data_IF_021332231368
#
_entry.id   IF_021332231368
#
_cell.length_a   1.000
_cell.length_b   1.000
_cell.length_c   1.000
_cell.angle_alpha   90.00
_cell.angle_beta   90.00
_cell.angle_gamma   90.00
#
_symmetry.space_group_name_H-M   'P 1'
#
loop_
_entity.id
_entity.type
_entity.pdbx_description
1 polymer ?
#
# COMPACT_ATOMS: atom_id res chain seq x y z
N UNK A 1 -70.35 -20.44 -11.50
CA UNK A 1 -69.44 -19.37 -11.40
C UNK A 1 -68.97 -19.21 -10.13
N UNK A 2 -68.11 -19.75 -9.99
CA UNK A 2 -67.03 -19.27 -8.33
C UNK A 2 -65.55 -19.38 -8.79
N UNK A 3 -65.17 -17.73 -8.35
CA UNK A 3 -63.89 -17.74 -8.30
C UNK A 3 -62.53 -18.14 -7.35
N UNK A 4 -61.70 -18.79 -7.77
CA UNK A 4 -60.80 -19.07 -6.75
C UNK A 4 -59.14 -18.71 -7.59
N UNK A 5 -58.48 -17.69 -6.49
CA UNK A 5 -57.31 -17.21 -6.98
C UNK A 5 -56.56 -17.79 -6.13
N UNK A 6 -55.14 -18.24 -7.15
CA UNK A 6 -54.41 -18.81 -5.95
C UNK A 6 -52.82 -18.13 -5.97
N UNK A 7 -52.81 -17.16 -5.60
CA UNK A 7 -51.45 -16.73 -5.16
C UNK A 7 -50.11 -17.33 -5.94
N UNK A 8 -49.40 -16.10 -6.77
CA UNK A 8 -47.99 -16.63 -7.00
C UNK A 8 -47.44 -15.00 -6.84
N UNK A 9 -46.43 -15.93 -5.67
CA UNK A 9 -45.74 -14.95 -4.48
C UNK A 9 -44.62 -14.51 -5.26
N UNK A 10 -44.23 -13.40 -5.34
CA UNK A 10 -43.19 -12.27 -6.12
C UNK A 10 -41.82 -12.86 -5.52
N UNK A 11 -41.30 -13.32 -6.22
CA UNK A 11 -39.52 -13.24 -5.46
C UNK A 11 -39.09 -12.44 -5.53
N UNK A 12 -39.10 -11.19 -5.19
CA UNK A 12 -37.90 -10.45 -4.15
C UNK A 12 -36.41 -10.33 -5.21
N UNK A 13 -36.29 -9.93 -6.10
CA UNK A 13 -35.10 -9.70 -6.54
C UNK A 13 -33.87 -9.68 -5.69
N UNK A 14 -33.16 -10.53 -5.40
CA UNK A 14 -31.79 -10.38 -4.58
C UNK A 14 -31.01 -9.06 -5.31
N UNK A 15 -30.70 -7.91 -3.73
CA UNK A 15 -29.40 -6.87 -4.95
C UNK A 15 -28.39 -7.53 -5.17
N UNK A 16 -28.47 -7.27 -6.45
CA UNK A 16 -26.79 -7.79 -7.44
C UNK A 16 -25.98 -7.04 -6.19
N UNK A 17 -25.01 -8.44 -5.40
CA UNK A 17 -24.00 -8.04 -5.02
C UNK A 17 -22.51 -7.15 -6.12
N UNK A 18 -22.15 -6.01 -5.26
CA UNK A 18 -21.08 -5.29 -5.96
C UNK A 18 -20.33 -5.94 -6.43
N UNK A 19 -20.05 -6.49 -7.42
CA UNK A 19 -18.96 -6.96 -8.40
C UNK A 19 -17.87 -5.87 -8.73
N UNK A 20 -16.97 -6.00 -7.49
CA UNK A 20 -15.48 -5.17 -8.03
C UNK A 20 -15.34 -5.17 -8.90
N UNK A 21 -14.72 -3.68 -10.04
CA UNK A 21 -14.29 -3.57 -11.16
C UNK A 21 -12.73 -4.39 -10.99
N UNK A 22 -12.77 -5.64 -12.41
CA UNK A 22 -11.42 -6.05 -12.45
C UNK A 22 -9.97 -5.24 -12.13
N UNK A 23 -9.06 -5.57 -11.21
CA UNK A 23 -8.19 -4.37 -10.72
C UNK A 23 -7.42 -4.47 -11.70
N UNK A 24 -6.40 -3.44 -12.18
CA UNK A 24 -5.38 -3.16 -13.52
C UNK A 24 -4.18 -4.37 -12.89
N UNK A 25 -3.84 -4.71 -13.53
CA UNK A 25 -2.37 -5.79 -13.29
C UNK A 25 -1.55 -4.53 -13.31
N UNK A 26 -0.47 -5.71 -12.22
CA UNK A 26 0.95 -4.24 -12.29
C UNK A 26 1.70 -3.90 -13.27
N UNK A 27 2.38 -2.90 -13.83
CA UNK A 27 3.10 -2.84 -14.49
C UNK A 27 4.22 -3.64 -14.46
N UNK A 28 4.81 -4.37 -15.60
CA UNK A 28 6.28 -5.09 -15.27
C UNK A 28 7.69 -4.28 -14.33
N UNK A 29 8.25 -5.01 -13.72
CA UNK A 29 9.15 -4.49 -13.15
C UNK A 29 10.70 -5.05 -13.08
N UNK A 30 11.61 -4.20 -14.00
CA UNK A 30 12.76 -4.74 -14.74
C UNK A 30 13.58 -4.80 -13.52
N UNK A 31 13.80 -3.87 -12.67
CA UNK A 31 14.92 -3.54 -11.49
C UNK A 31 15.71 -3.05 -11.61
N UNK A 32 15.31 -1.53 -12.51
CA UNK A 32 16.63 -0.68 -13.08
C UNK A 32 16.07 0.59 -12.14
N UNK A 33 14.94 0.35 -11.66
CA UNK A 33 14.26 1.91 -11.23
C UNK A 33 13.75 1.71 -9.36
N UNK A 34 14.74 1.73 -8.39
CA UNK A 34 14.20 1.71 -7.01
C UNK A 34 13.19 2.16 -6.71
N UNK A 35 12.79 3.23 -6.61
CA UNK A 35 11.66 3.75 -6.46
C UNK A 35 10.16 3.07 -6.91
N UNK A 36 10.55 2.40 -8.31
CA UNK A 36 9.21 1.78 -8.38
C UNK A 36 8.89 0.13 -8.17
N UNK A 37 10.02 -0.28 -7.02
CA UNK A 37 9.71 -2.05 -6.44
C UNK A 37 8.89 -1.86 -5.63
N UNK A 38 8.19 -0.46 -4.82
CA UNK A 38 7.31 -0.80 -3.74
C UNK A 38 5.78 -0.24 -4.69
N UNK A 39 5.79 0.86 -5.62
CA UNK A 39 4.41 0.65 -6.33
C UNK A 39 4.43 -1.16 -6.81
N UNK A 40 5.23 -1.16 -7.59
CA UNK A 40 5.01 -2.90 -7.96
C UNK A 40 4.63 -3.90 -6.54
N UNK A 41 5.36 -3.74 -5.11
CA UNK A 41 4.44 -4.88 -4.63
C UNK A 41 3.12 -4.21 -3.68
N UNK A 42 2.83 -3.02 -3.92
CA UNK A 42 1.70 -2.41 -3.37
C UNK A 42 0.66 -2.77 -4.42
N UNK A 43 0.95 -2.94 -5.64
CA UNK A 43 -0.56 -3.29 -6.57
C UNK A 43 -0.58 -4.85 -6.33
N UNK A 44 0.57 -5.26 -6.12
CA UNK A 44 0.36 -6.72 -6.06
C UNK A 44 -0.16 -7.32 -4.91
N UNK A 45 -0.01 -6.77 -3.82
CA UNK A 45 -0.89 -6.97 -2.62
C UNK A 45 -1.96 -6.40 -2.60
N UNK A 46 -2.50 -5.13 -3.25
CA UNK A 46 -4.20 -4.85 -3.31
C UNK A 46 -4.66 -5.70 -4.59
N UNK A 47 -3.97 -6.36 -5.48
CA UNK A 47 -4.85 -7.69 -6.35
C UNK A 47 -4.93 -8.71 -5.25
N UNK A 48 -4.03 -9.25 -4.80
CA UNK A 48 -4.36 -10.16 -3.17
C UNK A 48 -5.37 -10.26 -2.64
N UNK A 49 -5.56 -8.89 -2.30
CA UNK A 49 -6.68 -8.65 -0.76
C UNK A 49 -8.07 -8.60 -1.75
N UNK A 50 -8.34 -7.92 -3.17
CA UNK A 50 -8.95 -7.80 -3.64
C UNK A 50 -9.95 -9.00 -4.12
N UNK A 51 -8.97 -10.24 -4.33
CA UNK A 51 -8.87 -11.49 -4.95
C UNK A 51 -8.44 -12.48 -3.91
N UNK A 52 -8.82 -12.94 -2.87
CA UNK A 52 -8.42 -13.85 -2.18
C UNK A 52 -8.81 -15.59 -2.12
N UNK A 53 -9.79 -15.52 -3.37
CA UNK A 53 -10.13 -16.78 -3.74
C UNK A 53 -8.94 -17.60 -4.80
N UNK A 54 -8.54 -16.19 -5.86
CA UNK A 54 -7.37 -17.17 -6.78
C UNK A 54 -6.57 -17.08 -5.67
N UNK A 55 -5.97 -16.16 -4.84
CA UNK A 55 -4.81 -15.62 -3.91
C UNK A 55 -4.49 -16.34 -2.35
N UNK A 56 -4.73 -17.47 -2.21
CA UNK A 56 -5.35 -18.28 -0.84
C UNK A 56 -4.08 -18.93 -0.26
N UNK A 57 -3.05 -19.03 -1.07
CA UNK A 57 -1.39 -19.64 -0.86
C UNK A 57 -0.36 -18.41 -1.12
N UNK A 58 0.44 -18.03 -0.21
CA UNK A 58 1.49 -17.11 -0.64
C UNK A 58 2.31 -17.55 -1.95
N UNK A 59 2.10 -18.77 -1.91
CA UNK A 59 2.96 -19.09 -3.34
C UNK A 59 2.31 -19.07 -4.30
N UNK A 60 1.17 -18.93 -4.44
CA UNK A 60 0.19 -18.27 -6.11
C UNK A 60 0.58 -16.90 -6.00
N UNK A 61 0.63 -16.53 -4.72
CA UNK A 61 1.27 -14.59 -4.77
C UNK A 61 2.83 -14.40 -5.35
N UNK A 62 3.39 -15.35 -5.00
CA UNK A 62 4.52 -14.85 -5.45
C UNK A 62 5.03 -15.37 -6.91
N UNK A 63 4.32 -16.76 -7.23
CA UNK A 63 4.55 -17.15 -9.04
C UNK A 63 3.78 -15.51 -9.65
N UNK A 64 2.56 -15.10 -9.29
CA UNK A 64 2.03 -13.94 -9.83
C UNK A 64 3.14 -12.75 -10.35
N UNK A 65 3.55 -12.65 -8.44
CA UNK A 65 4.18 -11.28 -8.99
C UNK A 65 5.19 -11.56 -9.52
N UNK A 66 5.83 -12.99 -10.01
CA UNK A 66 7.05 -13.19 -10.44
C UNK A 66 6.39 -13.10 -12.10
N UNK A 67 5.71 -13.42 -12.55
CA UNK A 67 4.87 -13.44 -13.67
C UNK A 67 5.52 -11.73 -13.98
N UNK A 68 5.37 -11.01 -13.65
CA UNK A 68 5.72 -9.04 -14.46
C UNK A 68 7.15 -8.91 -14.05
N UNK A 69 8.44 -9.73 -13.38
CA UNK A 69 9.24 -9.45 -13.18
C UNK A 69 9.42 -9.63 -14.41
N UNK A 70 10.69 -8.40 -15.04
CA UNK A 70 11.33 -8.95 -16.72
C UNK A 70 13.02 -8.21 -16.10
N UNK A 71 13.75 -8.09 -17.02
CA UNK A 71 15.03 -7.58 -17.13
C UNK A 71 15.71 -8.55 -15.77
N UNK A 72 16.92 -7.51 -15.04
CA UNK A 72 17.72 -7.58 -14.14
C UNK A 72 16.57 -8.32 -12.93
N UNK A 73 15.38 -7.89 -12.79
CA UNK A 73 14.73 -8.90 -11.47
C UNK A 73 14.13 -9.89 -11.98
N UNK A 74 13.99 -10.22 -13.11
CA UNK A 74 13.84 -11.76 -14.05
C UNK A 74 15.10 -12.53 -13.73
N UNK A 75 16.44 -11.96 -14.08
CA UNK A 75 17.53 -13.13 -13.74
C UNK A 75 17.67 -13.10 -12.51
N UNK A 76 17.14 -11.89 -11.27
CA UNK A 76 17.51 -12.95 -9.67
C UNK A 76 16.43 -14.10 -9.48
N UNK A 77 15.31 -14.12 -9.56
CA UNK A 77 14.38 -14.84 -9.60
C UNK A 77 14.91 -16.42 -10.12
N UNK A 78 15.19 -16.33 -11.35
CA UNK A 78 15.36 -17.55 -12.54
C UNK A 78 16.05 -18.42 -11.70
N UNK A 79 17.27 -18.57 -10.70
CA UNK A 79 17.48 -19.78 -9.96
C UNK A 79 16.51 -20.90 -9.20
N UNK A 80 15.34 -19.77 -8.74
CA UNK A 80 14.01 -20.25 -7.69
C UNK A 80 13.27 -21.05 -8.37
N UNK A 81 13.75 -20.44 -10.20
CA UNK A 81 12.28 -21.17 -11.17
C UNK A 81 12.69 -22.39 -11.69
N UNK A 82 14.10 -22.66 -11.67
CA UNK A 82 14.85 -24.13 -11.72
C UNK A 82 14.03 -25.06 -11.09
N UNK A 83 13.71 -24.82 -9.44
CA UNK A 83 13.27 -25.82 -8.74
C UNK A 83 11.56 -25.61 -8.18
N UNK A 84 11.22 -25.40 -9.25
CA UNK A 84 9.72 -25.02 -8.74
C UNK A 84 8.52 -25.84 -8.10
N UNK A 85 9.13 -27.18 -7.84
CA UNK A 85 9.02 -28.27 -7.28
C UNK A 85 8.72 -28.62 -6.08
N UNK A 86 10.07 -27.24 -5.42
CA UNK A 86 10.61 -27.11 -4.14
C UNK A 86 9.25 -26.82 -3.11
N UNK A 87 9.30 -27.90 -1.89
CA UNK A 87 7.97 -27.65 -1.20
C UNK A 87 8.29 -27.43 0.46
N UNK A 88 9.82 -26.91 0.40
CA UNK A 88 10.59 -26.52 1.90
C UNK A 88 9.62 -25.00 1.86
N UNK A 89 9.04 -25.39 2.88
CA UNK A 89 8.65 -23.81 3.48
C UNK A 89 8.71 -22.89 4.03
N UNK A 90 10.10 -22.67 3.84
CA UNK A 90 11.00 -21.36 3.64
C UNK A 90 11.49 -20.82 2.43
N UNK A 91 11.03 -21.84 1.21
CA UNK A 91 11.69 -21.30 0.09
C UNK A 91 11.08 -20.20 -0.59
N UNK A 92 11.63 -19.52 -1.24
CA UNK A 92 11.16 -17.75 -1.53
C UNK A 92 10.20 -18.16 -2.17
N UNK A 93 9.52 -18.91 -3.52
CA UNK A 93 8.79 -19.28 -4.05
C UNK A 93 7.61 -19.61 -3.10
N UNK A 94 7.48 -19.61 -1.95
CA UNK A 94 6.65 -20.70 -1.15
C UNK A 94 6.11 -19.41 0.08
N UNK A 95 6.71 -18.49 0.15
CA UNK A 95 6.62 -17.43 1.27
C UNK A 95 6.66 -16.23 0.68
N UNK A 96 5.53 -15.00 0.80
CA UNK A 96 5.58 -13.43 0.24
C UNK A 96 6.07 -13.08 1.16
N UNK A 97 5.95 -12.93 2.51
CA UNK A 97 6.99 -12.02 3.20
C UNK A 97 8.78 -12.04 3.17
N UNK A 98 8.96 -13.40 2.52
CA UNK A 98 10.39 -13.31 1.99
C UNK A 98 10.91 -12.90 0.91
N UNK A 99 10.10 -13.35 -0.13
CA UNK A 99 10.01 -12.84 -1.23
C UNK A 99 10.38 -10.99 -1.04
N UNK A 100 8.52 -10.67 -0.92
CA UNK A 100 8.75 -9.12 -0.45
C UNK A 100 10.62 -8.60 -0.07
N UNK A 101 10.58 -8.91 1.05
CA UNK A 101 11.62 -8.72 1.80
C UNK A 101 13.25 -8.86 0.99
N UNK A 102 13.33 -9.55 0.01
CA UNK A 102 14.27 -9.84 -0.76
C UNK A 102 14.41 -9.12 -2.13
N UNK A 103 12.92 -8.55 -2.32
CA UNK A 103 13.26 -7.94 -3.64
C UNK A 103 13.32 -6.47 -3.18
N UNK A 104 13.10 -6.00 -2.14
CA UNK A 104 13.15 -4.45 -1.09
C UNK A 104 14.60 -4.57 -1.23
N UNK A 105 15.10 -5.52 -0.29
CA UNK A 105 16.83 -5.45 -0.14
C UNK A 105 17.92 -5.09 -1.71
N UNK A 106 17.21 -5.90 -2.24
CA UNK A 106 17.92 -5.91 -4.15
C UNK A 106 17.50 -4.93 -4.96
N UNK A 107 16.20 -4.20 -4.98
CA UNK A 107 16.00 -3.48 -5.37
C UNK A 107 15.07 -2.46 -5.70
N UNK A 108 15.37 -2.15 -3.77
CA UNK A 108 14.76 -0.83 -3.26
C UNK A 108 15.95 0.12 -3.30
N UNK A 109 15.52 1.17 -2.44
CA UNK A 109 16.32 2.37 -2.52
C UNK A 109 17.10 2.34 -1.03
N UNK A 110 18.08 2.22 -1.27
CA UNK A 110 19.32 2.27 0.11
C UNK A 110 19.15 3.37 0.65
N UNK A 111 18.84 4.51 0.18
CA UNK A 111 18.53 5.87 0.90
C UNK A 111 17.11 6.57 1.38
N UNK A 112 15.91 5.44 1.10
CA UNK A 112 14.90 5.52 1.08
C UNK A 112 14.64 6.17 2.62
N UNK A 113 14.76 5.91 3.74
CA UNK A 113 14.97 6.07 4.98
C UNK A 113 15.40 7.65 5.16
N UNK A 114 16.68 7.71 4.61
CA UNK A 114 17.42 9.04 4.80
C UNK A 114 17.09 10.14 4.38
N UNK A 115 16.34 9.93 2.92
CA UNK A 115 15.73 10.82 2.04
C UNK A 115 13.96 11.15 2.90
N UNK A 116 13.43 10.17 3.58
CA UNK A 116 12.97 10.33 4.13
C UNK A 116 12.31 11.16 5.47
N UNK A 117 13.41 11.22 6.19
CA UNK A 117 14.40 11.64 7.21
C UNK A 117 14.43 13.29 7.03
N UNK A 118 15.07 13.36 5.81
CA UNK A 118 15.96 14.61 5.15
C UNK A 118 14.32 15.58 4.59
N UNK A 119 13.42 14.54 4.15
CA UNK A 119 12.61 15.19 3.42
C UNK A 119 11.64 15.62 4.55
N UNK A 120 11.44 15.13 5.71
CA UNK A 120 10.41 15.60 7.13
C UNK A 120 11.01 16.70 7.44
N UNK A 121 12.18 17.01 7.46
CA UNK A 121 13.16 17.90 8.09
C UNK A 121 13.20 19.37 7.17
N UNK A 122 12.75 19.10 5.91
CA UNK A 122 12.63 20.26 5.14
C UNK A 122 11.10 20.54 4.59
N UNK A 123 10.19 19.42 5.15
CA UNK A 123 8.75 19.60 5.02
C UNK A 123 7.93 20.95 5.51
N UNK A 124 7.50 21.91 4.69
CA UNK A 124 7.11 23.08 4.92
C UNK A 124 6.12 23.33 4.23
N UNK A 125 5.01 24.30 4.42
CA UNK A 125 3.59 24.31 4.06
C UNK A 125 4.03 25.53 3.65
N UNK A 126 3.82 25.89 2.69
CA UNK A 126 3.70 27.76 2.34
C UNK A 126 2.36 28.42 3.02
N UNK A 127 2.57 29.69 3.06
CA UNK A 127 1.73 30.56 3.07
C UNK A 127 0.51 30.70 2.33
N UNK A 128 -0.89 30.25 2.37
CA UNK A 128 -2.16 30.09 1.87
C UNK A 128 -1.87 28.53 1.36
N UNK A 129 -0.47 27.34 1.31
CA UNK A 129 -0.89 26.33 1.00
C UNK A 129 -1.72 25.20 1.30
N UNK A 130 -2.30 24.32 0.82
CA UNK A 130 -3.23 23.60 0.97
C UNK A 130 -2.64 22.77 2.32
N UNK A 131 -3.45 22.85 3.02
CA UNK A 131 -3.26 21.61 4.10
C UNK A 131 -3.78 20.37 4.21
N UNK A 132 -4.38 19.49 3.66
CA UNK A 132 -4.72 18.29 3.48
C UNK A 132 -3.51 17.58 2.19
N UNK A 133 -2.80 18.72 1.36
CA UNK A 133 -1.94 18.04 0.31
C UNK A 133 -0.52 17.90 1.40
N UNK A 134 0.12 19.04 2.35
CA UNK A 134 0.91 18.91 2.77
C UNK A 134 0.90 17.63 4.14
N UNK A 135 -0.67 17.37 5.41
CA UNK A 135 -0.89 16.08 5.33
C UNK A 135 -0.31 14.86 4.51
N UNK A 136 -0.82 14.89 3.30
CA UNK A 136 -0.71 13.67 2.51
C UNK A 136 1.45 13.62 2.01
N UNK A 137 1.84 14.55 2.05
CA UNK A 137 3.26 14.83 2.01
C UNK A 137 3.89 14.28 3.27
N UNK A 138 3.55 14.58 3.92
CA UNK A 138 3.61 14.13 5.63
C UNK A 138 3.62 12.72 5.27
N UNK A 139 2.63 12.23 5.46
CA UNK A 139 2.07 10.86 5.54
C UNK A 139 2.70 10.46 4.85
N UNK A 140 3.08 10.71 3.54
CA UNK A 140 4.12 9.57 2.55
C UNK A 140 5.43 9.10 2.74
N UNK A 141 5.85 10.73 3.69
CA UNK A 141 7.50 10.46 4.32
C UNK A 141 7.48 9.58 5.21
N UNK A 142 6.48 9.99 6.32
CA UNK A 142 6.37 9.00 8.10
C UNK A 142 6.20 7.45 7.67
N UNK A 143 5.52 7.15 6.29
CA UNK A 143 5.35 6.09 5.83
C UNK A 143 6.79 5.22 5.67
N UNK A 144 8.37 5.53 5.53
CA UNK A 144 9.35 5.12 5.34
C UNK A 144 10.44 5.38 6.31
N UNK A 145 9.48 5.58 7.94
CA UNK A 145 10.62 6.08 8.69
C UNK A 145 9.66 5.12 10.19
N UNK A 146 10.43 3.80 10.39
CA UNK A 146 9.70 2.86 11.23
C UNK A 146 9.89 3.32 12.98
N UNK A 147 11.32 4.15 12.35
CA UNK A 147 11.34 4.17 14.92
C UNK A 147 11.40 5.41 14.81
N UNK A 148 10.64 6.66 14.30
CA UNK A 148 10.34 7.75 15.30
C UNK A 148 9.31 7.68 16.15
N UNK A 149 8.70 8.00 17.30
CA UNK A 149 8.20 7.91 17.88
C UNK A 149 7.16 8.80 17.54
N UNK A 150 5.63 8.63 18.25
CA UNK A 150 4.26 10.12 17.86
C UNK A 150 4.98 11.42 18.50
N UNK A 151 5.69 11.61 19.52
CA UNK A 151 5.96 12.84 19.70
C UNK A 151 6.84 13.62 19.08
N UNK A 152 7.69 12.73 18.46
CA UNK A 152 8.93 13.21 17.16
C UNK A 152 8.51 13.63 16.27
N UNK A 153 7.45 12.85 15.53
CA UNK A 153 7.02 12.75 14.29
C UNK A 153 5.55 14.32 14.10
N UNK A 154 4.95 14.53 15.53
CA UNK A 154 4.42 15.77 15.67
C UNK A 154 5.40 16.67 15.38
N UNK A 155 6.02 17.14 15.59
CA UNK A 155 7.51 17.94 16.53
C UNK A 155 7.73 18.34 15.12
N UNK A 156 8.38 17.41 14.21
CA UNK A 156 8.38 17.66 12.40
C UNK A 156 6.60 18.56 12.22
N UNK A 157 5.87 17.65 12.35
CA UNK A 157 4.74 18.25 11.52
C UNK A 157 4.66 19.40 11.87
N UNK A 158 4.55 20.12 13.56
CA UNK A 158 4.46 21.22 13.88
C UNK A 158 5.62 22.19 13.31
N UNK A 159 6.83 22.32 12.96
CA UNK A 159 8.11 23.09 12.46
C UNK A 159 7.60 23.07 10.90
N UNK A 160 6.51 22.03 10.40
CA UNK A 160 6.45 22.49 8.82
C UNK A 160 5.01 23.35 9.22
N UNK A 161 4.71 23.61 9.89
CA UNK A 161 3.37 24.56 9.36
C UNK A 161 3.50 26.24 9.97
N UNK A 162 2.80 26.80 8.83
CA UNK A 162 2.84 28.10 9.25
C UNK A 162 2.17 28.72 10.13
N UNK A 163 2.39 29.70 10.73
CA UNK A 163 1.88 30.67 11.99
C UNK A 163 0.69 30.60 11.72
N UNK A 164 -0.38 30.60 11.23
CA UNK A 164 -2.11 31.10 11.20
C UNK A 164 -2.61 29.55 11.46
N UNK A 165 -1.99 28.19 11.04
CA UNK A 165 -2.19 27.30 11.65
C UNK A 165 -1.99 26.69 12.64
N UNK A 166 -0.56 26.91 13.21
CA UNK A 166 0.05 26.61 14.25
C UNK A 166 -1.29 27.95 15.56
N UNK A 167 -1.59 28.61 15.57
CA UNK A 167 -1.97 29.60 15.87
C UNK A 167 -4.29 28.87 16.12
N UNK A 168 -4.17 28.56 14.77
CA UNK A 168 -5.51 27.67 15.13
C UNK A 168 -5.96 26.64 15.64
N UNK A 169 -4.96 25.63 15.50
CA UNK A 169 -4.33 24.66 16.45
C UNK A 169 -4.28 24.77 18.33
N UNK A 170 -3.79 25.75 18.18
CA UNK A 170 -3.70 26.29 19.87
C UNK A 170 -4.82 26.91 20.46
N UNK A 171 -5.96 27.43 19.03
CA UNK A 171 -7.36 27.70 19.84
C UNK A 171 -8.25 27.33 19.72
N UNK A 172 -7.98 25.97 19.15
CA UNK A 172 -8.70 24.50 18.89
C UNK A 172 -8.27 23.65 19.27
N UNK A 173 -7.99 22.40 20.36
CA UNK A 173 -7.15 21.60 21.03
C UNK A 173 -8.30 20.46 19.97
N UNK A 174 -9.64 20.45 20.03
CA UNK A 174 -10.21 19.37 19.51
C UNK A 174 -10.09 19.35 18.39
N UNK A 175 -9.60 20.10 17.24
CA UNK A 175 -8.94 20.02 15.87
C UNK A 175 -8.35 19.02 15.91
N UNK A 176 -7.08 19.05 16.86
CA UNK A 176 -6.09 18.18 16.76
C UNK A 176 -5.59 16.38 16.61
N UNK A 177 -7.31 16.08 16.92
CA UNK A 177 -7.18 14.68 16.87
C UNK A 177 -7.49 14.21 15.09
N UNK A 178 -8.38 15.14 14.18
CA UNK A 178 -8.55 14.82 13.22
C UNK A 178 -7.37 14.75 11.90
N UNK A 179 -6.33 16.11 12.08
CA UNK A 179 -5.03 16.19 11.29
C UNK A 179 -3.80 15.30 12.44
N UNK A 180 -3.97 14.59 13.75
CA UNK A 180 -2.49 13.81 13.75
C UNK A 180 -2.69 12.44 13.58
N UNK A 181 -2.02 11.82 12.64
CA UNK A 181 -1.60 10.41 11.90
C UNK A 181 -1.43 9.53 12.97
N UNK A 182 -2.42 8.76 13.76
CA UNK A 182 -2.13 7.87 15.00
C UNK A 182 -3.14 7.50 15.26
N UNK A 183 -4.66 7.89 15.24
CA UNK A 183 -5.67 7.05 15.91
C UNK A 183 -6.65 6.91 14.64
#
# INVERSE_FOLDING_TARGET
>A
MANSKETSSSEASRPSAFKTPSMKAPEYFDGTQPFKVRSFIQYCKLIFHNDPANFPQDRKKVLYATSFLIGRAAKWIEPYLSNLTNKDANYLLNLWNLFESQLLALFGDSNEVRKAEAGLDSLRMKEGGNVSLSIADFRGLVSRVRHWGERALIHHFRKGLPSRILYQLASHPSRINGYYPGA
#
